data_IF_335169115361
#
_entry.id   IF_335169115361
#
_cell.length_a   1.000
_cell.length_b   1.000
_cell.length_c   1.000
_cell.angle_alpha   90.00
_cell.angle_beta   90.00
_cell.angle_gamma   90.00
#
_symmetry.space_group_name_H-M   'P 1'
#
loop_
_entity.id
_entity.type
_entity.pdbx_description
1 polymer ?
#
# COMPACT_ATOMS: atom_id res chain seq x y z
N UNK A 1 -34.44 -30.91 34.31
CA UNK A 1 -33.18 -31.74 33.04
C UNK A 1 -33.17 -31.05 31.70
N UNK A 2 -33.96 -30.27 31.23
CA UNK A 2 -33.84 -29.61 29.88
C UNK A 2 -33.09 -27.31 30.62
N UNK A 3 -33.15 -27.34 31.36
CA UNK A 3 -32.27 -26.02 31.32
C UNK A 3 -30.66 -26.05 32.06
N UNK A 4 -30.42 -26.96 32.38
CA UNK A 4 -29.35 -28.01 32.79
C UNK A 4 -28.25 -27.83 31.58
N UNK A 5 -29.49 -28.40 30.64
CA UNK A 5 -28.85 -29.06 29.29
C UNK A 5 -28.03 -27.81 28.22
N UNK A 6 -29.01 -26.80 28.13
CA UNK A 6 -29.00 -25.42 27.45
C UNK A 6 -27.95 -24.95 28.24
N UNK A 7 -27.41 -24.45 29.69
CA UNK A 7 -26.62 -23.70 29.93
C UNK A 7 -25.04 -24.70 29.58
N UNK A 8 -25.31 -26.43 29.86
CA UNK A 8 -23.98 -26.84 29.47
C UNK A 8 -23.53 -26.41 28.27
N UNK A 9 -24.48 -26.47 27.17
CA UNK A 9 -24.37 -25.99 25.68
C UNK A 9 -23.25 -24.99 25.59
N UNK A 10 -24.37 -24.04 26.08
CA UNK A 10 -23.92 -22.55 25.76
C UNK A 10 -21.90 -22.30 26.87
N UNK A 11 -22.32 -22.50 27.54
CA UNK A 11 -20.53 -22.88 28.38
C UNK A 11 -19.99 -23.40 26.83
N UNK A 12 -20.15 -24.49 26.56
CA UNK A 12 -18.89 -25.50 25.58
C UNK A 12 -18.93 -24.57 24.28
N UNK A 13 -20.07 -23.91 23.79
CA UNK A 13 -20.04 -22.96 22.80
C UNK A 13 -18.94 -21.98 22.85
N UNK A 14 -19.04 -20.97 23.67
CA UNK A 14 -18.61 -20.00 24.43
C UNK A 14 -17.03 -20.13 24.47
N UNK A 15 -16.54 -21.74 25.02
CA UNK A 15 -15.41 -22.35 25.35
C UNK A 15 -14.70 -22.66 23.68
N UNK A 16 -15.49 -23.22 23.30
CA UNK A 16 -14.74 -23.49 21.74
C UNK A 16 -14.82 -22.02 20.54
N UNK A 17 -15.70 -21.03 20.58
CA UNK A 17 -15.30 -19.90 20.25
C UNK A 17 -14.36 -18.83 21.05
N UNK A 18 -13.52 -19.27 21.82
CA UNK A 18 -12.21 -18.94 22.65
C UNK A 18 -11.63 -19.60 21.84
N UNK A 19 -11.45 -20.78 22.39
CA UNK A 19 -10.25 -21.34 21.73
C UNK A 19 -10.19 -21.04 20.37
N UNK A 20 -11.15 -21.18 19.45
CA UNK A 20 -11.09 -20.82 17.95
C UNK A 20 -10.26 -19.82 17.56
N UNK A 21 -10.66 -18.73 18.77
CA UNK A 21 -9.99 -17.31 18.66
C UNK A 21 -8.20 -17.27 19.06
N UNK A 22 -8.08 -18.24 20.05
CA UNK A 22 -6.90 -18.65 20.24
C UNK A 22 -6.35 -19.01 19.35
N UNK A 23 -6.72 -20.40 18.91
CA UNK A 23 -5.69 -20.63 17.20
C UNK A 23 -5.81 -20.12 15.69
N UNK A 24 -6.40 -19.12 15.90
CA UNK A 24 -6.14 -18.21 14.94
C UNK A 24 -5.82 -16.96 15.74
N UNK A 25 -4.35 -17.00 16.30
CA UNK A 25 -3.66 -15.90 16.08
C UNK A 25 -3.74 -14.95 14.73
N UNK A 26 -4.21 -13.65 15.02
CA UNK A 26 -4.61 -12.36 14.35
C UNK A 26 -3.10 -12.43 13.82
N UNK A 27 -2.71 -11.98 12.68
CA UNK A 27 -1.29 -11.98 12.33
C UNK A 27 -0.64 -11.25 13.22
N UNK A 28 0.07 -11.86 13.65
CA UNK A 28 0.95 -10.54 14.82
C UNK A 28 1.37 -9.80 13.96
N UNK A 29 1.22 -8.08 14.69
CA UNK A 29 1.91 -7.21 14.43
C UNK A 29 3.35 -7.42 14.03
N UNK A 30 3.74 -7.24 13.42
CA UNK A 30 5.37 -7.44 13.02
C UNK A 30 5.90 -6.38 13.76
N UNK A 31 6.44 -6.75 15.19
CA UNK A 31 6.74 -5.64 15.88
C UNK A 31 7.98 -5.64 15.28
N UNK A 32 9.01 -4.88 14.54
CA UNK A 32 10.22 -4.87 13.85
C UNK A 32 10.90 -4.22 14.32
N UNK A 33 11.81 -3.69 15.37
CA UNK A 33 12.34 -2.02 15.81
C UNK A 33 12.93 -1.67 14.74
N UNK A 34 13.22 -0.52 14.27
CA UNK A 34 13.62 0.70 13.68
C UNK A 34 13.89 -0.11 12.33
N UNK A 35 13.78 1.11 11.20
CA UNK A 35 13.94 1.69 9.63
C UNK A 35 13.23 0.63 9.04
N UNK A 36 12.12 0.23 9.00
CA UNK A 36 11.24 -0.85 7.70
C UNK A 36 10.82 1.03 6.90
N UNK A 37 10.73 0.90 5.56
CA UNK A 37 10.36 2.17 4.38
C UNK A 37 8.95 2.86 5.18
N UNK A 38 9.09 3.78 5.03
CA UNK A 38 7.55 4.12 6.03
C UNK A 38 6.62 3.98 4.60
N UNK A 39 6.71 3.58 3.62
CA UNK A 39 5.73 3.51 2.55
C UNK A 39 6.02 1.57 1.96
N UNK A 40 5.49 1.10 2.31
CA UNK A 40 5.05 -0.41 1.95
C UNK A 40 4.42 -1.02 0.21
N UNK A 41 5.00 -1.54 -0.81
CA UNK A 41 4.07 -1.82 -1.38
C UNK A 41 3.54 -3.41 -1.50
N UNK A 42 2.33 -3.76 -1.35
CA UNK A 42 1.71 -4.94 -1.26
C UNK A 42 1.47 -5.83 -2.04
N UNK A 43 2.27 -6.29 -3.21
CA UNK A 43 2.23 -7.08 -4.75
C UNK A 43 0.57 -7.95 -4.94
N UNK A 44 0.19 -8.43 -3.80
CA UNK A 44 -0.85 -9.61 -3.52
C UNK A 44 -1.80 -8.61 -3.53
N UNK A 45 -2.37 -7.92 -2.75
CA UNK A 45 -2.81 -6.77 -2.90
C UNK A 45 -3.55 -5.21 -3.47
N UNK A 46 -1.79 -5.18 -4.04
CA UNK A 46 -1.83 -4.43 -4.63
C UNK A 46 -2.08 -2.83 -4.27
N UNK A 47 -1.50 -2.81 -2.82
CA UNK A 47 -1.47 -1.84 -1.80
C UNK A 47 -0.48 -1.30 -1.17
N UNK A 48 -0.31 0.04 -1.47
CA UNK A 48 0.27 1.11 -1.17
C UNK A 48 0.26 1.14 0.58
N UNK A 49 0.66 0.77 1.41
CA UNK A 49 0.55 1.29 2.91
C UNK A 49 1.53 1.67 3.21
N UNK A 50 1.43 3.05 4.23
CA UNK A 50 1.94 4.05 4.75
C UNK A 50 1.76 3.46 6.37
N UNK A 51 3.19 3.37 7.06
CA UNK A 51 3.65 3.56 8.63
C UNK A 51 2.83 1.99 8.90
N UNK A 52 2.82 0.78 8.18
CA UNK A 52 2.16 -0.43 8.30
C UNK A 52 0.95 -0.17 8.32
N UNK A 53 -0.20 0.98 8.28
CA UNK A 53 -1.57 1.20 8.75
C UNK A 53 -2.38 1.66 8.04
N UNK A 54 -1.58 2.82 6.96
CA UNK A 54 -3.13 3.59 6.31
C UNK A 54 -2.72 3.15 4.56
N UNK A 55 -3.49 2.55 4.20
CA UNK A 55 -3.60 2.43 2.75
C UNK A 55 -3.75 3.98 2.23
N UNK A 56 -2.57 4.22 1.48
CA UNK A 56 -2.62 5.55 0.42
C UNK A 56 -2.51 5.67 -0.89
N UNK A 57 -2.71 4.45 -1.46
CA UNK A 57 -3.03 4.01 -2.77
C UNK A 57 -3.65 2.33 -2.76
N UNK A 58 -4.52 2.18 -3.97
CA UNK A 58 -4.52 1.05 -4.34
C UNK A 58 -4.94 0.63 -5.86
N UNK A 59 -4.29 -0.32 -6.58
CA UNK A 59 -4.62 -0.50 -8.16
C UNK A 59 -4.88 -1.67 -8.46
N UNK A 60 -5.96 -1.48 -9.33
CA UNK A 60 -6.76 -2.44 -10.16
C UNK A 60 -5.98 -3.10 -10.80
N UNK A 61 -5.77 -4.45 -10.30
CA UNK A 61 -5.25 -5.51 -11.66
C UNK A 61 -4.96 -5.36 -12.69
N UNK A 62 -3.94 -5.36 -13.55
CA UNK A 62 -3.10 -5.04 -14.54
C UNK A 62 -3.71 -3.77 -15.51
N UNK A 63 -3.87 -2.71 -14.31
CA UNK A 63 -4.10 -1.25 -14.96
C UNK A 63 -2.89 -1.06 -15.14
N UNK A 64 -2.76 0.41 -15.96
CA UNK A 64 -1.46 1.43 -16.18
C UNK A 64 -0.44 1.64 -14.97
N UNK A 65 -1.54 2.41 -14.00
CA UNK A 65 -1.03 2.62 -13.08
C UNK A 65 -0.50 1.65 -12.30
N UNK A 66 -1.26 0.56 -12.06
CA UNK A 66 -0.63 -0.70 -11.43
C UNK A 66 0.94 -0.93 -11.82
N UNK A 67 0.98 -1.16 -13.06
CA UNK A 67 2.55 -1.27 -13.75
C UNK A 67 3.60 -0.01 -13.87
N UNK A 68 2.93 1.04 -13.89
CA UNK A 68 3.33 2.14 -13.48
C UNK A 68 4.27 2.43 -12.19
N UNK A 69 3.48 2.27 -10.92
CA UNK A 69 3.80 2.52 -9.86
C UNK A 69 4.69 1.12 -9.67
N UNK A 70 4.17 0.06 -9.75
CA UNK A 70 5.19 -1.60 -9.37
C UNK A 70 6.74 -0.90 -10.29
N UNK A 71 6.77 -0.31 -11.67
CA UNK A 71 7.80 -0.44 -12.23
C UNK A 71 9.06 0.90 -11.00
N UNK A 72 8.11 1.96 -10.68
CA UNK A 72 8.58 3.22 -10.11
C UNK A 72 8.94 3.05 -8.71
N UNK A 73 8.32 1.95 -8.06
CA UNK A 73 8.39 0.89 -6.60
C UNK A 73 9.33 0.37 -6.56
N UNK A 74 9.91 -0.19 -7.82
CA UNK A 74 11.11 -0.78 -7.88
C UNK A 74 12.74 -0.40 -8.48
N UNK A 75 12.15 1.38 -9.07
CA UNK A 75 13.72 2.27 -9.08
C UNK A 75 13.48 3.41 -8.06
N UNK A 76 13.50 3.51 -7.21
CA UNK A 76 12.79 4.31 -6.38
C UNK A 76 14.11 5.87 -6.43
N UNK A 77 13.92 6.78 -6.16
CA UNK A 77 14.82 8.11 -6.54
C UNK A 77 15.50 8.37 -7.86
N UNK A 78 15.06 7.41 -8.59
CA UNK A 78 15.35 7.80 -10.24
C UNK A 78 14.95 8.25 -10.67
N UNK A 79 15.46 8.98 -11.38
CA UNK A 79 14.61 9.71 -13.10
C UNK A 79 14.44 8.84 -13.94
N UNK A 80 13.56 8.48 -14.17
CA UNK A 80 13.09 7.51 -15.39
C UNK A 80 12.01 8.59 -16.51
N UNK A 81 12.93 8.28 -18.08
CA UNK A 81 12.56 9.11 -18.69
C UNK A 81 11.49 8.21 -19.22
N UNK A 82 10.36 8.95 -20.72
CA UNK A 82 9.15 8.86 -21.14
C UNK A 82 9.51 6.99 -22.11
N UNK A 83 10.92 7.49 -22.40
CA UNK A 83 11.23 6.50 -23.63
C UNK A 83 11.59 5.43 -23.12
N UNK A 84 12.15 5.40 -21.80
CA UNK A 84 12.38 4.32 -21.38
C UNK A 84 10.71 3.23 -20.58
N UNK A 85 9.84 4.25 -20.25
CA UNK A 85 8.88 3.59 -19.70
C UNK A 85 8.24 3.04 -21.27
N UNK A 86 8.04 3.78 -22.49
CA UNK A 86 7.35 3.24 -23.58
C UNK A 86 7.79 1.72 -23.74
N UNK A 87 9.07 1.35 -23.33
CA UNK A 87 9.98 0.46 -23.61
C UNK A 87 9.46 -0.98 -22.58
N UNK A 88 9.28 -0.02 -21.73
CA UNK A 88 8.93 -1.37 -19.98
C UNK A 88 7.63 -1.95 -20.09
N UNK A 89 6.90 -0.01 -19.96
CA UNK A 89 5.37 -0.21 -19.37
C UNK A 89 4.25 0.21 -20.16
N UNK A 90 4.63 1.34 -21.59
CA UNK A 90 3.48 1.77 -21.60
C UNK A 90 3.14 1.06 -23.11
N UNK A 91 4.14 -0.21 -23.76
CA UNK A 91 3.61 -0.92 -24.50
C UNK A 91 3.03 -0.01 -25.98
N UNK A 92 3.40 1.00 -26.43
CA UNK A 92 2.76 2.21 -27.36
C UNK A 92 1.68 2.80 -26.83
N UNK A 93 1.44 3.00 -26.21
CA UNK A 93 0.20 3.69 -25.03
C UNK A 93 0.95 5.70 -24.93
N UNK A 94 0.56 6.36 -25.56
CA UNK A 94 0.81 7.34 -24.92
C UNK A 94 0.31 7.97 -23.73
N UNK A 95 1.43 8.60 -22.64
CA UNK A 95 0.76 8.78 -21.96
C UNK A 95 1.27 9.99 -21.31
N UNK A 96 0.95 11.16 -20.28
CA UNK A 96 0.84 12.40 -20.06
C UNK A 96 1.41 11.89 -18.43
N UNK A 97 2.67 11.73 -18.06
CA UNK A 97 3.26 11.28 -16.60
C UNK A 97 3.09 12.20 -15.73
N UNK A 98 2.48 13.55 -15.93
CA UNK A 98 1.66 14.67 -14.71
C UNK A 98 -0.08 14.25 -14.79
N UNK A 99 -0.34 13.53 -15.41
CA UNK A 99 -1.59 13.29 -15.10
C UNK A 99 -1.56 12.00 -15.03
N UNK A 100 -0.45 10.97 -14.90
CA UNK A 100 -0.42 9.54 -14.69
C UNK A 100 -0.21 9.33 -13.18
N UNK A 101 0.62 10.57 -12.67
CA UNK A 101 1.01 10.49 -11.34
C UNK A 101 -0.16 11.15 -10.58
N UNK A 102 -0.89 11.92 -11.16
CA UNK A 102 -2.25 12.20 -10.31
C UNK A 102 -3.57 11.48 -10.29
N UNK A 103 -3.32 10.72 -11.25
CA UNK A 103 -4.33 9.55 -11.48
C UNK A 103 -3.88 8.66 -10.38
N UNK A 104 -2.64 8.20 -10.18
CA UNK A 104 -2.10 7.14 -9.34
C UNK A 104 -2.49 6.85 -7.88
N UNK A 105 -3.47 7.66 -7.34
CA UNK A 105 -4.61 7.48 -6.05
C UNK A 105 -3.99 7.75 -5.04
N UNK A 106 -2.88 8.69 -5.10
CA UNK A 106 -2.27 9.14 -3.70
C UNK A 106 -3.09 10.58 -3.09
N UNK A 107 -3.59 10.99 -2.28
CA UNK A 107 -3.86 12.12 -2.17
C UNK A 107 -2.90 13.37 -2.13
N UNK A 108 -3.32 14.67 -3.00
CA UNK A 108 -2.80 15.37 -3.21
C UNK A 108 -1.90 16.06 -2.69
N UNK A 109 -1.05 16.29 -1.24
CA UNK A 109 0.21 16.20 -0.58
C UNK A 109 1.03 15.16 -0.75
N UNK A 110 0.67 14.03 -0.41
CA UNK A 110 1.02 12.60 -0.19
C UNK A 110 1.67 12.88 -1.91
N UNK A 111 1.10 12.75 -2.71
CA UNK A 111 1.07 13.10 -4.47
C UNK A 111 2.19 13.45 -4.93
N UNK A 112 2.33 14.81 -4.23
CA UNK A 112 3.30 16.20 -4.73
C UNK A 112 4.55 15.50 -3.60
N UNK A 113 4.63 14.73 -2.07
CA UNK A 113 5.93 14.48 -2.05
C UNK A 113 6.40 13.43 -2.61
N UNK A 114 6.06 12.63 -3.18
CA UNK A 114 5.68 10.97 -3.81
C UNK A 114 6.92 11.13 -5.18
N UNK A 115 5.90 12.46 -5.94
CA UNK A 115 6.16 12.38 -7.54
C UNK A 115 6.55 13.61 -7.92
N UNK A 116 7.44 13.57 -8.36
CA UNK A 116 7.96 14.88 -9.51
C UNK A 116 7.74 14.39 -11.17
N UNK A 117 7.26 14.86 -11.54
CA UNK A 117 6.80 14.53 -13.10
C UNK A 117 6.87 15.32 -13.97
N UNK A 118 6.99 15.53 -14.86
CA UNK A 118 7.37 16.66 -16.53
C UNK A 118 6.65 16.39 -17.79
N UNK A 119 6.89 16.76 -18.45
CA UNK A 119 6.28 16.00 -19.80
C UNK A 119 7.11 14.68 -20.20
N UNK A 120 8.31 14.42 -20.04
CA UNK A 120 9.42 13.87 -20.41
C UNK A 120 9.68 13.12 -19.33
N UNK A 121 9.65 13.19 -18.13
CA UNK A 121 10.22 12.17 -16.98
C UNK A 121 9.10 11.77 -15.86
N UNK A 122 9.60 11.17 -14.96
CA UNK A 122 8.82 10.76 -13.67
C UNK A 122 10.22 10.44 -12.49
N UNK A 123 9.71 10.83 -11.37
CA UNK A 123 10.93 10.45 -10.25
C UNK A 123 9.56 10.00 -9.17
N UNK A 124 9.69 8.85 -8.50
CA UNK A 124 9.10 8.63 -7.46
C UNK A 124 10.37 8.99 -6.07
N UNK A 125 9.72 9.59 -5.16
CA UNK A 125 10.78 10.02 -3.74
C UNK A 125 10.30 9.23 -2.15
N UNK A 126 10.42 7.92 -2.48
CA UNK A 126 9.83 7.43 -1.18
C UNK A 126 10.91 7.81 0.26
N UNK A 127 12.31 8.58 -0.66
CA UNK A 127 12.88 8.91 0.51
C UNK A 127 12.89 10.27 1.43
N UNK A 128 11.60 11.06 0.64
CA UNK A 128 11.34 12.12 1.38
C UNK A 128 10.13 12.65 2.30
N UNK A 129 9.62 10.86 2.76
CA UNK A 129 9.26 10.62 3.52
C UNK A 129 9.51 10.83 4.81
N UNK A 130 10.72 10.43 4.96
CA UNK A 130 12.05 10.41 6.18
C UNK A 130 12.26 11.87 6.97
N UNK A 131 11.97 12.59 5.92
CA UNK A 131 11.95 14.44 6.13
C UNK A 131 10.99 14.93 6.50
N UNK A 132 9.62 14.42 6.09
CA UNK A 132 8.65 15.38 6.59
C UNK A 132 7.20 14.38 7.39
N UNK A 133 7.99 13.82 8.04
CA UNK A 133 7.04 13.17 9.44
C UNK A 133 5.73 13.61 9.50
N UNK A 134 6.08 15.30 10.12
CA UNK A 134 4.79 16.01 10.58
C UNK A 134 3.53 16.04 9.80
N UNK A 135 3.95 15.64 8.20
CA UNK A 135 3.13 15.84 6.97
C UNK A 135 1.74 14.52 6.98
N UNK A 136 2.14 13.51 7.85
CA UNK A 136 1.53 12.41 7.66
C UNK A 136 0.30 12.38 8.86
N UNK A 137 0.44 13.07 10.05
CA UNK A 137 -0.65 13.03 10.88
C UNK A 137 -1.67 13.72 10.74
N UNK A 138 -2.09 14.46 9.61
CA UNK A 138 -3.25 15.52 8.92
C UNK A 138 -4.05 14.61 7.53
N UNK A 139 -3.54 13.37 7.29
CA UNK A 139 -4.52 12.82 6.45
C UNK A 139 -5.48 12.14 7.28
#
# INVERSE_FOLDING_TARGET
MMFLFGCVLEVLLFALVITLMEINPLPAEHHHPSVRPTLLYDYETRCVILDGRYIVASFRSHSLNHSLFEYLYNNPDRKIELAELETVVLKGRILNLTKAADAMGFRNELRRLLFTADADSIVFHPSRLIGNKDMIKVI
#
